data_IF_740108574847
#
_entry.id   IF_740108574847
#
_cell.length_a   1.000
_cell.length_b   1.000
_cell.length_c   1.000
_cell.angle_alpha   90.00
_cell.angle_beta   90.00
_cell.angle_gamma   90.00
#
_symmetry.space_group_name_H-M   'P 1'
#
loop_
_entity.id
_entity.type
_entity.pdbx_description
1 polymer ?
#
# COMPACT_ATOMS: atom_id res chain seq x y z
N UNK A 1 12.66 -19.03 2.11
CA UNK A 1 13.28 -19.19 1.62
C UNK A 1 14.47 -17.75 0.45
N UNK A 2 13.58 -16.93 1.01
CA UNK A 2 14.60 -15.62 0.34
C UNK A 2 15.71 -15.44 0.92
N UNK A 3 17.13 -15.33 0.85
CA UNK A 3 18.23 -14.70 1.80
C UNK A 3 18.48 -13.45 1.43
N UNK A 4 17.91 -13.10 -0.01
CA UNK A 4 18.56 -11.20 -0.14
C UNK A 4 17.08 -10.39 -0.19
N UNK A 5 16.91 -9.57 0.11
CA UNK A 5 15.99 -8.56 -0.04
C UNK A 5 16.67 -7.80 -0.60
N UNK A 6 16.67 -6.97 -1.84
CA UNK A 6 17.04 -5.52 -2.81
C UNK A 6 15.54 -4.80 -3.11
N UNK A 7 16.19 -3.65 -2.27
CA UNK A 7 15.44 -2.22 -2.75
C UNK A 7 15.72 -0.93 -2.89
N UNK A 8 15.48 -0.08 -3.46
CA UNK A 8 16.01 1.00 -3.73
C UNK A 8 15.76 2.04 -2.68
N UNK A 9 16.59 3.00 -2.29
CA UNK A 9 16.51 4.43 -1.24
C UNK A 9 17.44 5.12 -1.47
N UNK A 10 17.33 6.60 -1.30
CA UNK A 10 18.14 7.79 -1.57
C UNK A 10 19.03 7.77 -0.86
N UNK A 11 19.75 7.24 0.95
CA UNK A 11 20.93 6.90 1.29
C UNK A 11 20.98 5.07 1.16
N UNK A 12 22.38 5.50 1.56
CA UNK A 12 23.34 4.21 1.40
C UNK A 12 22.61 3.24 2.46
N UNK A 13 23.25 1.71 2.02
CA UNK A 13 22.48 0.24 3.46
C UNK A 13 23.08 0.90 4.58
N UNK A 14 24.25 1.11 5.08
CA UNK A 14 24.85 1.62 6.19
C UNK A 14 23.79 2.25 7.42
N UNK A 15 23.73 3.67 6.58
CA UNK A 15 22.54 4.77 7.21
C UNK A 15 21.28 3.91 7.52
N UNK A 16 20.51 3.32 6.34
CA UNK A 16 19.51 2.59 6.27
C UNK A 16 19.29 1.56 7.54
N UNK A 17 20.25 0.53 7.98
CA UNK A 17 20.54 -0.33 8.75
C UNK A 17 20.60 0.21 10.29
N UNK A 18 21.50 1.54 10.32
CA UNK A 18 21.68 1.99 11.47
C UNK A 18 20.39 2.77 11.97
N UNK A 19 19.17 2.99 11.16
CA UNK A 19 18.36 3.70 11.04
C UNK A 19 17.58 3.15 11.78
N UNK A 20 17.17 1.90 11.05
CA UNK A 20 16.34 0.97 11.22
C UNK A 20 16.69 0.65 12.83
N UNK A 21 17.63 0.47 13.89
CA UNK A 21 18.14 -0.32 14.85
C UNK A 21 17.45 0.88 15.68
N UNK A 22 17.46 1.81 15.18
CA UNK A 22 16.60 3.28 16.37
C UNK A 22 15.08 3.21 16.17
N UNK A 23 14.54 3.13 14.67
CA UNK A 23 13.36 2.72 14.67
C UNK A 23 12.57 1.13 14.93
N UNK A 24 13.54 0.76 15.04
CA UNK A 24 12.31 -0.41 15.26
C UNK A 24 11.76 -0.14 16.53
N UNK A 25 12.44 0.57 17.45
CA UNK A 25 11.14 0.87 18.73
C UNK A 25 10.51 2.25 19.13
N UNK A 26 9.56 1.57 18.09
CA UNK A 26 8.27 2.25 17.84
C UNK A 26 7.71 2.81 18.99
N UNK A 27 7.99 2.39 20.11
CA UNK A 27 7.35 3.19 21.36
C UNK A 27 8.17 4.69 21.77
N UNK A 28 8.90 4.57 21.35
CA UNK A 28 9.90 5.89 21.24
C UNK A 28 9.59 6.62 20.65
N UNK A 29 9.27 6.41 19.39
CA UNK A 29 8.93 7.54 18.00
C UNK A 29 7.18 7.58 18.80
N UNK A 30 6.85 7.05 18.76
CA UNK A 30 5.44 7.15 19.99
C UNK A 30 5.35 8.24 20.55
N UNK A 31 6.17 7.94 21.56
CA UNK A 31 6.17 8.97 22.99
C UNK A 31 6.70 10.42 22.45
N UNK A 32 7.80 10.74 21.15
CA UNK A 32 8.14 11.83 20.90
C UNK A 32 6.38 12.27 20.30
N UNK A 33 5.91 11.48 19.41
CA UNK A 33 4.31 12.17 18.78
C UNK A 33 3.49 12.31 19.93
N UNK A 34 3.56 12.32 21.37
CA UNK A 34 2.42 12.41 22.45
C UNK A 34 2.72 13.53 22.78
N UNK A 35 4.28 13.91 23.22
CA UNK A 35 5.12 14.57 23.85
C UNK A 35 4.95 16.16 22.69
N UNK A 36 4.73 16.13 21.51
CA UNK A 36 4.78 17.02 20.29
C UNK A 36 3.52 17.03 19.83
N UNK A 37 2.21 17.03 20.20
CA UNK A 37 1.05 17.24 19.83
C UNK A 37 1.40 17.74 18.04
N UNK A 38 0.62 16.97 17.13
CA UNK A 38 0.06 16.83 15.57
C UNK A 38 2.30 16.70 14.96
N UNK A 39 3.01 16.32 15.66
CA UNK A 39 4.11 15.66 14.76
C UNK A 39 3.40 14.19 13.95
N UNK A 40 3.94 14.42 12.09
CA UNK A 40 4.27 13.33 11.51
C UNK A 40 4.70 12.12 11.86
N UNK A 41 4.47 11.23 11.89
CA UNK A 41 5.84 9.81 11.57
C UNK A 41 6.66 10.57 11.40
N UNK A 42 7.24 10.72 10.32
CA UNK A 42 8.07 10.99 9.76
C UNK A 42 9.32 12.51 10.37
N UNK A 43 8.49 12.91 10.86
CA UNK A 43 9.31 13.99 11.71
C UNK A 43 9.35 13.70 13.49
N UNK A 44 8.04 12.41 13.72
CA UNK A 44 9.22 12.23 14.89
C UNK A 44 10.35 11.13 14.74
N UNK A 45 10.03 10.39 14.07
CA UNK A 45 11.11 9.71 13.48
C UNK A 45 12.81 10.43 12.78
N UNK A 46 12.28 11.89 12.33
CA UNK A 46 13.94 12.64 12.40
C UNK A 46 14.19 12.95 13.67
N UNK A 47 13.41 13.71 14.68
CA UNK A 47 14.12 13.82 15.69
C UNK A 47 15.17 12.64 16.74
N UNK A 48 14.15 11.99 16.58
CA UNK A 48 14.45 10.48 17.10
C UNK A 48 16.08 9.96 16.71
N UNK A 49 15.91 10.11 15.14
CA UNK A 49 17.51 9.57 14.66
C UNK A 49 18.11 10.91 14.71
N UNK A 50 18.04 11.75 15.04
CA UNK A 50 19.10 13.01 15.51
C UNK A 50 19.36 12.99 16.82
N UNK A 51 18.35 12.41 17.67
CA UNK A 51 18.94 12.25 19.12
C UNK A 51 19.97 11.27 19.11
N UNK A 52 19.39 10.19 18.64
CA UNK A 52 20.38 8.89 18.69
C UNK A 52 21.80 8.32 18.13
N UNK A 53 21.47 9.33 17.05
CA UNK A 53 22.51 8.96 15.71
C UNK A 53 23.23 10.14 15.81
N UNK A 54 23.14 11.08 15.91
CA UNK A 54 23.32 12.72 15.49
C UNK A 54 22.53 13.45 14.15
N UNK A 55 22.77 14.46 14.32
CA UNK A 55 22.24 15.19 13.30
C UNK A 55 22.40 14.58 11.51
N UNK A 56 23.05 14.41 10.89
CA UNK A 56 23.39 13.74 9.96
C UNK A 56 22.20 12.78 10.01
N UNK A 57 21.94 12.31 10.55
CA UNK A 57 20.61 11.14 10.55
C UNK A 57 18.87 12.06 9.86
N UNK A 58 19.11 13.00 10.92
CA UNK A 58 17.57 13.89 10.50
C UNK A 58 16.57 13.46 9.55
N UNK A 59 17.42 14.26 8.14
CA UNK A 59 16.99 13.73 7.02
C UNK A 59 16.53 12.22 6.59
N UNK A 60 17.01 11.53 6.83
CA UNK A 60 17.10 10.02 6.62
C UNK A 60 15.62 9.76 6.63
N UNK A 61 15.01 10.16 7.64
CA UNK A 61 13.45 9.19 7.82
C UNK A 61 12.41 10.32 6.79
N UNK A 62 12.90 11.47 6.26
CA UNK A 62 12.04 12.81 5.82
C UNK A 62 11.97 12.23 3.92
N UNK A 63 12.37 11.05 3.75
CA UNK A 63 12.79 10.31 2.73
C UNK A 63 11.78 9.11 2.47
N UNK A 64 11.21 9.15 1.55
CA UNK A 64 9.81 8.21 1.43
C UNK A 64 10.95 6.67 1.02
N UNK A 65 11.33 6.34 0.31
CA UNK A 65 12.12 5.16 -0.18
C UNK A 65 12.91 4.45 1.25
N UNK A 66 13.40 5.56 1.61
CA UNK A 66 14.24 5.77 2.91
C UNK A 66 13.32 4.81 4.13
N UNK A 67 12.55 5.48 4.41
CA UNK A 67 11.37 5.00 5.09
C UNK A 67 10.69 3.76 5.03
N UNK A 68 10.65 3.19 3.63
CA UNK A 68 10.06 2.12 2.78
C UNK A 68 11.04 0.82 3.02
N UNK A 69 12.51 1.45 3.33
CA UNK A 69 14.09 0.59 3.29
C UNK A 69 13.38 0.20 4.97
N UNK A 70 13.97 1.24 5.96
CA UNK A 70 13.94 1.16 7.01
C UNK A 70 12.64 0.01 7.12
N UNK A 71 11.52 -0.18 7.24
CA UNK A 71 10.35 -0.73 7.48
C UNK A 71 10.72 -2.16 6.88
N UNK A 72 11.01 -2.18 5.52
CA UNK A 72 11.28 -4.02 5.46
C UNK A 72 12.74 -4.00 6.15
N UNK A 73 13.84 -3.51 6.85
CA UNK A 73 14.48 -4.38 7.51
C UNK A 73 14.16 -4.19 8.87
N UNK A 74 13.29 -3.59 9.33
CA UNK A 74 12.89 -3.97 10.33
C UNK A 74 11.52 -4.83 10.82
N UNK A 75 11.19 -5.15 10.14
CA UNK A 75 10.25 -6.26 9.27
C UNK A 75 11.18 -7.69 9.44
N UNK A 76 11.97 -7.46 8.61
CA UNK A 76 12.26 -8.75 9.05
C UNK A 76 13.42 -9.39 9.94
N UNK A 77 13.55 -8.08 10.56
CA UNK A 77 14.50 -8.05 12.04
C UNK A 77 13.41 -9.00 13.18
N UNK A 78 12.18 -8.17 13.02
CA UNK A 78 11.13 -8.75 14.08
C UNK A 78 10.30 -10.16 13.86
N UNK A 79 10.73 -10.52 12.65
CA UNK A 79 10.17 -11.65 12.16
C UNK A 79 11.23 -12.79 11.95
N UNK A 80 12.33 -12.51 12.85
CA UNK A 80 13.50 -13.61 12.80
C UNK A 80 14.09 -13.73 12.09
N UNK A 81 14.02 -13.08 10.38
CA UNK A 81 14.17 -13.53 9.47
C UNK A 81 16.11 -13.39 9.29
N UNK A 82 16.70 -14.28 8.70
CA UNK A 82 17.84 -14.35 8.56
C UNK A 82 17.98 -13.96 6.88
N UNK A 83 18.53 -12.46 6.63
CA UNK A 83 17.62 -12.26 5.16
C UNK A 83 19.50 -11.01 5.19
N UNK A 84 19.92 -11.17 4.20
CA UNK A 84 20.72 -9.49 4.01
C UNK A 84 20.14 -8.78 2.64
N UNK A 85 20.24 -7.23 2.91
CA UNK A 85 19.59 -6.20 2.52
C UNK A 85 20.52 -5.74 1.27
N UNK A 86 20.31 -5.64 0.24
CA UNK A 86 20.67 -5.02 -1.13
C UNK A 86 20.31 -3.51 -1.45
N UNK A 87 20.58 -2.68 -1.15
CA UNK A 87 20.06 -1.48 -1.17
C UNK A 87 20.96 -0.52 -2.32
N UNK A 88 19.59 -0.35 -3.16
CA UNK A 88 20.30 -0.09 -4.70
C UNK A 88 19.96 1.62 -4.02
N UNK A 89 21.18 2.51 -4.42
CA UNK A 89 20.51 3.74 -4.12
C UNK A 89 20.49 4.56 -5.63
N UNK A 90 19.43 5.37 -5.59
CA UNK A 90 18.65 6.10 -6.27
C UNK A 90 19.35 6.88 -7.29
N UNK A 91 19.93 6.55 -8.36
CA UNK A 91 20.47 7.76 -9.36
C UNK A 91 19.54 8.77 -9.98
N UNK A 92 20.31 10.05 -9.33
CA UNK A 92 19.42 11.44 -10.10
C UNK A 92 18.96 11.88 -11.22
N UNK A 93 19.32 10.41 -12.13
CA UNK A 93 19.07 10.38 -13.31
C UNK A 93 17.90 10.23 -13.62
N UNK A 94 17.16 9.45 -13.15
CA UNK A 94 16.08 8.94 -13.06
C UNK A 94 14.61 9.94 -12.31
N UNK A 95 13.79 10.00 -13.06
CA UNK A 95 12.78 11.07 -12.60
C UNK A 95 11.91 10.31 -11.70
N UNK A 96 11.21 11.15 -11.01
CA UNK A 96 10.44 10.31 -10.22
C UNK A 96 9.33 9.85 -10.53
N UNK A 97 8.26 8.86 -9.99
CA UNK A 97 7.36 8.31 -10.44
C UNK A 97 6.22 8.82 -10.55
N UNK A 98 6.19 9.70 -9.69
CA UNK A 98 4.96 11.13 -8.83
C UNK A 98 5.38 11.99 -10.83
N UNK A 99 6.69 12.30 -10.98
CA UNK A 99 6.73 13.55 -12.02
C UNK A 99 6.44 12.94 -13.54
N UNK A 100 7.06 11.23 -13.66
CA UNK A 100 6.14 10.75 -15.05
C UNK A 100 4.98 10.26 -14.87
N UNK A 101 3.90 10.18 -13.91
CA UNK A 101 2.94 10.12 -14.17
C UNK A 101 1.65 11.30 -14.06
N UNK A 102 2.69 12.20 -13.86
CA UNK A 102 1.69 13.89 -14.12
C UNK A 102 2.13 14.35 -15.83
N UNK A 103 2.68 13.41 -16.09
CA UNK A 103 3.11 13.58 -17.90
C UNK A 103 1.93 13.23 -18.75
N UNK A 104 1.21 11.83 -17.96
CA UNK A 104 0.49 11.44 -18.68
C UNK A 104 1.11 10.03 -19.21
N UNK A 105 1.99 10.02 -19.70
CA UNK A 105 2.22 9.22 -20.84
C UNK A 105 3.56 8.57 -20.05
N UNK A 106 3.19 7.10 -19.82
CA UNK A 106 5.03 6.22 -18.50
C UNK A 106 5.01 5.49 -19.81
N UNK A 107 4.95 4.93 -20.74
CA UNK A 107 5.16 3.86 -21.76
C UNK A 107 7.29 4.22 -22.02
N UNK A 108 7.70 5.18 -22.26
CA UNK A 108 9.08 5.85 -22.85
C UNK A 108 9.62 5.39 -21.56
N UNK A 109 9.36 5.23 -20.18
CA UNK A 109 9.94 5.24 -19.18
C UNK A 109 10.09 4.20 -18.18
N UNK A 110 9.56 2.99 -18.85
CA UNK A 110 9.45 1.69 -18.21
C UNK A 110 9.83 0.70 -19.26
N UNK A 111 10.49 -0.60 -19.04
CA UNK A 111 11.16 -1.28 -19.92
C UNK A 111 10.02 -1.86 -21.07
N UNK A 112 10.68 -1.99 -22.39
CA UNK A 112 9.79 -2.14 -23.93
C UNK A 112 8.50 -3.43 -23.14
N UNK A 113 9.41 -4.61 -22.75
CA UNK A 113 8.10 -5.72 -22.54
C UNK A 113 7.28 -4.82 -21.27
N UNK A 114 7.27 -4.36 -20.80
CA UNK A 114 6.29 -3.65 -19.69
C UNK A 114 5.41 -2.75 -20.15
N UNK A 115 5.98 -1.96 -21.10
CA UNK A 115 5.43 -1.01 -22.48
C UNK A 115 4.41 -1.92 -23.06
N UNK A 116 4.60 -2.76 -23.64
CA UNK A 116 3.58 -3.48 -24.59
C UNK A 116 2.64 -4.62 -24.14
N UNK A 117 2.85 -4.67 -22.25
CA UNK A 117 1.92 -5.49 -21.40
C UNK A 117 0.95 -4.38 -21.43
N UNK A 118 1.20 -3.04 -20.87
CA UNK A 118 0.11 -2.00 -20.63
C UNK A 118 -0.49 -0.81 -21.20
N UNK A 119 -0.16 -1.34 -23.00
CA UNK A 119 -0.42 -0.80 -23.95
C UNK A 119 -1.74 -1.24 -24.07
N UNK A 120 -1.92 -3.12 -23.87
CA UNK A 120 -2.99 -3.64 -23.99
C UNK A 120 -3.90 -3.70 -23.20
N UNK A 121 -3.60 -2.95 -21.79
CA UNK A 121 -4.68 -3.12 -20.73
C UNK A 121 -5.41 -1.65 -20.34
N UNK A 122 -6.85 -1.88 -20.46
CA UNK A 122 -7.88 -0.53 -20.38
C UNK A 122 -7.15 0.41 -19.48
N UNK A 123 -7.02 1.32 -19.68
CA UNK A 123 -7.25 2.59 -18.72
C UNK A 123 -8.07 2.96 -17.76
N UNK A 124 -7.85 2.80 -16.14
CA UNK A 124 -8.54 3.12 -15.39
C UNK A 124 -9.15 4.43 -14.77
N UNK A 125 -10.28 4.90 -14.80
CA UNK A 125 -10.17 6.60 -14.12
C UNK A 125 -11.00 6.37 -12.78
N UNK A 126 -10.68 6.64 -11.82
CA UNK A 126 -11.14 6.45 -10.43
C UNK A 126 -12.89 7.27 -10.66
N UNK A 127 -12.48 8.32 -11.12
CA UNK A 127 -13.50 9.62 -11.64
C UNK A 127 -14.83 8.85 -11.65
N UNK A 128 -15.14 7.39 -12.22
CA UNK A 128 -16.18 6.62 -13.31
C UNK A 128 -16.80 5.76 -11.81
N UNK A 129 -15.87 6.00 -10.28
CA UNK A 129 -16.31 4.95 -9.57
C UNK A 129 -16.97 6.47 -8.51
N UNK A 130 -16.96 7.73 -8.92
CA UNK A 130 -17.53 8.68 -7.95
C UNK A 130 -18.68 8.38 -7.48
N UNK A 131 -19.64 8.40 -7.79
CA UNK A 131 -20.81 8.19 -7.36
C UNK A 131 -21.07 6.61 -6.20
N UNK A 132 -20.16 5.55 -6.81
CA UNK A 132 -20.30 4.74 -6.02
C UNK A 132 -19.65 5.28 -4.35
N UNK A 133 -18.26 5.90 -4.53
CA UNK A 133 -17.58 6.36 -3.46
C UNK A 133 -18.52 7.39 -2.48
N UNK A 134 -19.22 8.10 -3.13
CA UNK A 134 -19.83 9.23 -2.62
C UNK A 134 -21.55 8.46 -1.82
N UNK A 135 -21.35 7.23 -3.09
CA UNK A 135 -22.97 6.81 -1.68
C UNK A 135 -22.45 5.71 -0.58
N UNK A 136 -20.98 5.34 -0.70
CA UNK A 136 -20.36 4.64 0.25
C UNK A 136 -19.79 5.34 1.54
N UNK A 137 -19.34 7.01 1.70
CA UNK A 137 -19.30 7.79 2.58
C UNK A 137 -20.19 8.26 2.99
N UNK A 138 -21.15 8.47 2.52
CA UNK A 138 -22.67 8.68 2.77
C UNK A 138 -23.48 7.99 3.63
N UNK A 139 -23.00 7.47 3.62
CA UNK A 139 -24.01 6.15 4.30
C UNK A 139 -23.16 5.54 5.52
N UNK A 140 -21.88 5.67 6.10
CA UNK A 140 -21.06 5.40 7.41
C UNK A 140 -21.82 6.27 8.59
N UNK A 141 -21.29 5.62 9.20
CA UNK A 141 -21.76 6.08 10.79
C UNK A 141 -21.16 6.55 11.85
N UNK A 142 -21.05 6.24 12.97
CA UNK A 142 -20.14 6.43 13.81
C UNK A 142 -19.99 5.13 14.64
N UNK A 143 -20.40 4.13 14.27
CA UNK A 143 -20.22 2.67 14.35
C UNK A 143 -19.61 1.87 13.36
N UNK A 144 -19.34 2.49 12.34
CA UNK A 144 -18.71 2.26 10.83
C UNK A 144 -17.38 1.79 11.13
N UNK A 145 -17.22 0.17 11.12
CA UNK A 145 -15.47 -0.01 11.08
C UNK A 145 -15.03 -0.26 9.70
N UNK A 146 -13.86 0.80 9.57
CA UNK A 146 -13.56 0.94 7.57
C UNK A 146 -12.06 1.14 8.64
N UNK A 147 -11.04 0.22 7.51
CA UNK A 147 -9.83 0.00 7.98
C UNK A 147 -9.10 1.39 7.42
N UNK A 148 -8.35 1.77 8.45
CA UNK A 148 -7.43 3.12 8.61
C UNK A 148 -8.11 4.19 8.73
N UNK A 149 -9.48 4.49 9.28
CA UNK A 149 -10.08 5.32 9.85
C UNK A 149 -10.29 5.43 11.62
N UNK A 150 -10.01 6.03 11.94
CA UNK A 150 -10.73 6.19 13.40
C UNK A 150 -12.09 6.16 13.41
N UNK A 151 -13.02 6.46 14.92
CA UNK A 151 -14.42 6.79 14.64
C UNK A 151 -14.66 8.31 14.84
N UNK A 152 -13.99 8.99 14.76
CA UNK A 152 -13.79 10.46 14.22
C UNK A 152 -13.25 10.69 12.95
N UNK A 153 -12.37 10.42 12.01
CA UNK A 153 -12.11 10.88 11.14
C UNK A 153 -13.44 9.75 10.24
N UNK A 154 -13.94 8.67 10.21
CA UNK A 154 -15.14 8.00 9.85
C UNK A 154 -16.21 9.25 9.83
N UNK A 155 -16.61 9.27 10.80
CA UNK A 155 -17.53 11.12 11.17
C UNK A 155 -17.32 12.43 9.82
N UNK A 156 -15.62 12.64 10.35
CA UNK A 156 -15.14 13.78 9.05
C UNK A 156 -15.55 13.49 7.71
N UNK A 157 -15.23 12.06 7.32
CA UNK A 157 -15.52 11.84 6.14
C UNK A 157 -16.62 12.02 5.97
N UNK A 158 -17.64 11.13 6.38
CA UNK A 158 -19.35 11.11 5.99
C UNK A 158 -19.56 12.95 5.87
N UNK A 159 -19.32 13.64 7.33
CA UNK A 159 -19.73 14.97 7.07
C UNK A 159 -19.17 15.76 5.76
N UNK A 160 -17.72 15.54 5.50
CA UNK A 160 -17.58 16.23 4.38
C UNK A 160 -18.34 15.57 2.99
N UNK A 161 -18.59 14.65 2.86
CA UNK A 161 -19.34 13.99 1.87
C UNK A 161 -20.47 14.45 2.00
N UNK A 162 -21.10 14.76 2.83
CA UNK A 162 -22.60 15.43 2.54
C UNK A 162 -22.91 17.15 2.12
N UNK A 163 -21.79 17.58 2.47
CA UNK A 163 -21.03 18.59 1.87
C UNK A 163 -20.78 19.14 0.63
N UNK A 164 -20.21 17.88 0.13
CA UNK A 164 -19.60 17.83 -1.14
C UNK A 164 -20.31 16.81 -2.74
N UNK A 165 -19.91 17.18 -3.81
CA UNK A 165 -20.66 16.47 -5.10
C UNK A 165 -20.44 15.74 -5.41
N UNK A 166 -18.99 15.47 -5.34
CA UNK A 166 -17.94 14.74 -6.01
C UNK A 166 -17.26 13.68 -4.85
N UNK A 167 -16.39 12.55 -4.95
CA UNK A 167 -15.48 11.93 -4.26
C UNK A 167 -14.08 12.76 -4.31
N UNK A 168 -13.47 13.50 -4.97
CA UNK A 168 -12.36 14.25 -4.69
C UNK A 168 -12.75 15.83 -4.06
N UNK A 169 -13.59 16.30 -3.59
CA UNK A 169 -14.19 17.46 -3.44
C UNK A 169 -14.16 16.65 -1.51
N UNK A 170 -15.14 15.90 -1.66
CA UNK A 170 -14.87 14.99 0.03
C UNK A 170 -13.35 14.78 0.44
N UNK A 171 -12.31 14.43 -0.64
CA UNK A 171 -11.21 14.23 0.21
C UNK A 171 -10.93 15.28 0.40
N UNK A 172 -10.71 16.50 -0.09
CA UNK A 172 -10.00 17.89 0.25
C UNK A 172 -10.78 18.42 1.25
N UNK A 173 -12.22 18.05 1.71
CA UNK A 173 -12.52 18.67 2.79
C UNK A 173 -12.32 17.57 4.23
N UNK A 174 -12.49 16.42 4.01
CA UNK A 174 -11.85 15.68 4.94
C UNK A 174 -10.76 15.96 5.63
N UNK A 175 -9.72 16.56 4.73
CA UNK A 175 -8.15 16.85 5.20
C UNK A 175 -7.90 17.59 5.81
N UNK A 176 -7.06 17.11 7.13
CA UNK A 176 -6.18 17.38 8.47
C UNK A 176 -5.50 16.90 9.09
N UNK A 177 -4.93 17.56 10.33
CA UNK A 177 -3.60 17.56 10.64
C UNK A 177 -3.47 15.69 11.20
N UNK A 178 -4.50 15.18 11.27
CA UNK A 178 -4.25 13.31 11.25
C UNK A 178 -4.69 12.96 10.38
N UNK A 179 -5.47 13.25 9.50
CA UNK A 179 -6.18 12.55 8.27
C UNK A 179 -5.74 13.31 6.49
N UNK A 180 -4.47 13.12 6.40
CA UNK A 180 -3.97 13.01 4.97
C UNK A 180 -4.82 13.24 3.58
N UNK A 181 -4.54 13.35 2.51
CA UNK A 181 -5.59 13.31 1.67
C UNK A 181 -5.31 11.67 0.82
N UNK A 182 -4.46 10.63 1.38
CA UNK A 182 -4.17 9.58 0.82
C UNK A 182 -4.57 8.85 1.64
N UNK A 183 -4.88 9.52 3.28
CA UNK A 183 -5.72 8.27 3.46
C UNK A 183 -6.98 8.73 3.66
N UNK A 184 -7.60 9.49 3.42
CA UNK A 184 -9.08 9.79 3.02
C UNK A 184 -9.49 9.08 1.70
N UNK A 185 -8.55 9.16 0.87
CA UNK A 185 -9.04 8.24 -0.23
C UNK A 185 -9.03 6.94 -0.19
N UNK A 186 -7.90 6.06 1.05
CA UNK A 186 -8.16 4.87 1.04
C UNK A 186 -9.15 4.38 2.00
N UNK A 187 -9.49 5.07 2.63
CA UNK A 187 -11.09 5.56 3.62
C UNK A 187 -11.94 5.17 2.88
N UNK A 188 -12.38 6.40 1.75
CA UNK A 188 -13.38 5.90 0.93
C UNK A 188 -13.71 4.70 0.16
N UNK A 189 -12.12 4.33 -0.27
CA UNK A 189 -12.51 2.68 -1.30
C UNK A 189 -12.50 1.67 -0.09
N UNK A 190 -11.66 1.57 1.29
CA UNK A 190 -12.47 1.02 2.33
C UNK A 190 -13.77 1.02 2.64
N UNK A 191 -14.46 1.74 2.88
CA UNK A 191 -15.69 2.29 2.91
C UNK A 191 -16.69 1.15 1.84
N UNK A 192 -16.19 1.64 0.41
CA UNK A 192 -16.92 1.16 -0.67
C UNK A 192 -16.79 -0.74 -0.53
N UNK A 193 -15.62 -1.31 -0.56
CA UNK A 193 -15.21 -2.38 -0.44
C UNK A 193 -15.73 -3.12 0.97
N UNK A 194 -15.94 -2.14 2.19
CA UNK A 194 -16.39 -3.11 3.15
C UNK A 194 -15.22 -3.60 3.75
N UNK A 195 -14.33 -2.95 3.57
CA UNK A 195 -13.06 -3.49 4.35
C UNK A 195 -12.84 -3.01 6.05
N UNK A 196 -12.65 -4.05 6.68
CA UNK A 196 -12.56 -3.45 8.26
C UNK A 196 -11.61 -3.65 8.42
N UNK A 197 -11.39 -2.99 10.00
CA UNK A 197 -10.14 -3.32 10.91
C UNK A 197 -9.91 -4.87 11.35
N UNK A 198 -10.73 -5.64 11.23
CA UNK A 198 -10.57 -6.89 11.32
C UNK A 198 -10.46 -7.63 10.14
N UNK A 199 -10.66 -7.02 9.27
CA UNK A 199 -10.19 -7.72 7.89
C UNK A 199 -8.26 -7.49 7.17
N UNK A 200 -8.43 -6.39 8.08
CA UNK A 200 -6.96 -5.81 7.37
C UNK A 200 -5.76 -6.62 8.87
N UNK A 201 -6.04 -6.99 9.77
CA UNK A 201 -5.54 -7.52 10.65
C UNK A 201 -5.10 -9.00 10.96
N UNK A 202 -6.44 -9.59 9.97
CA UNK A 202 -6.28 -11.15 9.80
C UNK A 202 -5.03 -11.76 8.92
N UNK A 203 -4.60 -12.61 9.33
CA UNK A 203 -3.43 -13.82 8.71
C UNK A 203 -3.92 -13.60 7.61
N UNK A 204 -2.72 -13.66 6.02
CA UNK A 204 -3.32 -14.01 5.10
C UNK A 204 -3.32 -15.86 4.97
N UNK A 205 -4.56 -16.21 4.44
CA UNK A 205 -4.67 -17.89 4.85
C UNK A 205 -4.12 -18.71 3.61
N UNK A 206 -4.06 -18.00 2.48
CA UNK A 206 -3.51 -18.50 1.44
C UNK A 206 -2.75 -17.81 0.33
N UNK A 207 -1.87 -18.29 -0.51
CA UNK A 207 -1.29 -17.67 -1.24
C UNK A 207 -1.82 -17.60 -2.82
N UNK A 208 -2.47 -16.41 -3.96
CA UNK A 208 -2.53 -16.76 -4.97
C UNK A 208 -1.35 -17.35 -5.93
N UNK A 209 -1.09 -18.31 -6.58
CA UNK A 209 0.41 -18.67 -7.64
C UNK A 209 0.04 -18.13 -9.02
N UNK A 210 0.14 -17.08 -9.54
CA UNK A 210 -0.22 -16.09 -10.56
C UNK A 210 0.86 -16.32 -11.83
N UNK A 211 1.87 -16.54 -11.65
CA UNK A 211 2.83 -17.65 -12.43
C UNK A 211 3.94 -18.42 -11.86
N UNK A 212 4.46 -19.74 -13.01
CA UNK A 212 5.58 -20.23 -12.43
C UNK A 212 6.45 -20.97 -13.26
N UNK A 213 7.68 -21.14 -13.33
CA UNK A 213 8.58 -21.31 -13.97
C UNK A 213 9.05 -22.39 -13.08
N UNK A 214 9.84 -23.04 -14.33
CA UNK A 214 10.39 -24.81 -13.92
C UNK A 214 11.36 -24.89 -11.97
N UNK A 215 12.10 -23.96 -12.07
CA UNK A 215 12.78 -23.50 -10.88
C UNK A 215 11.84 -23.40 -9.61
N UNK A 216 10.50 -22.08 -9.73
CA UNK A 216 9.73 -21.82 -8.78
C UNK A 216 8.91 -23.51 -8.46
N UNK A 217 8.63 -24.30 -9.81
CA UNK A 217 7.79 -25.26 -9.62
C UNK A 217 8.40 -25.98 -8.54
N UNK A 218 9.93 -26.63 -9.13
CA UNK A 218 10.61 -27.57 -8.08
C UNK A 218 11.02 -27.26 -6.75
N UNK A 219 10.92 -25.86 -6.47
CA UNK A 219 10.61 -25.48 -5.39
C UNK A 219 10.07 -25.80 -4.40
N UNK A 220 8.62 -25.23 -5.04
CA UNK A 220 7.53 -25.67 -3.81
C UNK A 220 6.76 -27.13 -3.82
N UNK A 221 7.32 -28.08 -4.83
CA UNK A 221 7.19 -28.97 -4.73
C UNK A 221 8.17 -30.09 -3.35
N UNK A 222 9.22 -29.53 -3.46
CA UNK A 222 9.97 -29.72 -2.34
C UNK A 222 9.08 -29.95 -0.95
N UNK A 223 9.67 -27.78 -0.60
CA UNK A 223 8.98 -27.14 0.37
C UNK A 223 7.77 -27.24 0.98
N UNK A 224 6.84 -27.96 -0.20
CA UNK A 224 5.31 -28.04 0.37
C UNK A 224 4.98 -27.68 1.81
N UNK A 225 5.30 -29.24 2.30
CA UNK A 225 5.32 -29.67 3.86
C UNK A 225 5.52 -28.43 4.99
N UNK A 226 6.63 -27.08 4.41
CA UNK A 226 7.26 -26.27 4.74
C UNK A 226 6.61 -24.95 5.00
N UNK A 227 5.94 -24.85 4.33
CA UNK A 227 4.78 -23.76 3.66
C UNK A 227 3.88 -23.64 4.90
N UNK A 228 3.76 -22.06 5.30
CA UNK A 228 2.71 -21.62 6.13
C UNK A 228 1.68 -21.58 5.93
N UNK A 229 1.30 -21.15 4.77
CA UNK A 229 -0.11 -20.99 3.87
C UNK A 229 0.02 -22.29 2.83
N UNK A 230 -1.16 -22.52 2.57
CA UNK A 230 -1.25 -23.14 1.34
C UNK A 230 -1.57 -22.10 -0.17
N UNK A 231 -0.52 -23.25 -1.66
CA UNK A 231 -0.61 -21.99 -2.64
C UNK A 231 -1.71 -22.68 -3.45
N UNK A 232 -2.06 -21.63 -3.42
CA UNK A 232 -3.70 -22.07 -4.59
C UNK A 232 -3.54 -21.27 -6.27
N UNK A 233 -3.34 -22.35 -6.72
CA UNK A 233 -3.49 -22.47 -8.30
C UNK A 233 -5.25 -22.07 -8.89
N UNK A 234 -6.33 -22.09 -7.96
CA UNK A 234 -7.50 -22.51 -8.41
C UNK A 234 -8.39 -22.69 -7.51
N UNK A 235 -9.97 -21.83 -7.16
CA UNK A 235 -10.78 -22.11 -5.85
C UNK A 235 -10.54 -23.44 -4.76
N UNK A 236 -11.06 -24.24 -5.73
CA UNK A 236 -10.69 -25.64 -4.69
C UNK A 236 -9.82 -25.65 -3.87
N UNK A 237 -8.51 -25.37 -4.16
CA UNK A 237 -7.31 -24.88 -2.93
C UNK A 237 -7.71 -24.36 -2.25
N UNK A 238 -8.27 -23.02 -2.02
CA UNK A 238 -8.78 -22.22 -1.58
C UNK A 238 -9.43 -22.80 -0.38
N UNK A 239 -10.78 -23.10 -1.07
CA UNK A 239 -12.15 -23.97 -0.45
C UNK A 239 -11.47 -25.05 1.03
N UNK A 240 -9.94 -25.48 0.76
CA UNK A 240 -9.70 -26.98 1.43
C UNK A 240 -9.03 -25.95 2.73
N UNK A 241 -8.52 -24.32 2.83
CA UNK A 241 -8.46 -23.63 3.97
C UNK A 241 -9.19 -23.30 4.65
N UNK A 242 -10.16 -23.12 4.16
CA UNK A 242 -11.69 -23.03 5.27
C UNK A 242 -12.45 -21.94 4.78
N UNK A 243 -13.60 -21.78 4.81
CA UNK A 243 -14.62 -21.16 4.61
C UNK A 243 -13.98 -19.16 4.80
N UNK A 244 -13.34 -19.36 6.41
CA UNK A 244 -12.49 -17.92 5.83
C UNK A 244 -11.16 -17.06 4.91
N UNK A 245 -10.78 -18.32 4.32
CA UNK A 245 -10.03 -18.43 3.39
C UNK A 245 -10.73 -17.92 2.04
N UNK A 246 -11.95 -18.73 1.95
CA UNK A 246 -13.20 -18.17 0.86
C UNK A 246 -12.90 -16.68 0.94
N UNK A 247 -13.98 -16.92 2.31
CA UNK A 247 -14.15 -15.03 2.02
C UNK A 247 -13.31 -14.34 2.14
N UNK A 248 -12.06 -14.67 2.08
CA UNK A 248 -10.62 -13.71 1.72
C UNK A 248 -10.64 -13.62 0.67
N UNK A 249 -11.04 -14.63 -0.51
CA UNK A 249 -10.57 -14.69 -2.00
C UNK A 249 -12.08 -13.78 -2.32
N UNK A 250 -13.28 -14.43 -2.13
CA UNK A 250 -14.07 -13.28 -2.24
C UNK A 250 -14.46 -12.17 -2.31
N UNK A 251 -13.38 -11.27 -1.31
CA UNK A 251 -13.25 -9.47 -1.13
C UNK A 251 -12.19 -8.93 -2.16
N UNK A 252 -11.65 -10.26 -2.77
CA UNK A 252 -10.45 -10.06 -3.69
C UNK A 252 -10.97 -9.87 -5.09
N UNK A 253 -11.83 -10.85 -5.11
CA UNK A 253 -12.94 -10.69 -6.28
C UNK A 253 -14.14 -9.55 -6.55
N UNK A 254 -14.69 -9.54 -5.23
CA UNK A 254 -15.18 -7.89 -5.20
C UNK A 254 -14.36 -6.72 -5.65
N UNK A 255 -13.21 -7.10 -5.09
CA UNK A 255 -12.62 -5.16 -5.23
C UNK A 255 -11.88 -5.40 -7.04
N UNK A 256 -11.61 -6.51 -7.79
CA UNK A 256 -11.55 -6.32 -8.85
C UNK A 256 -12.93 -6.49 -9.73
N UNK A 257 -13.92 -6.56 -9.10
CA UNK A 257 -15.05 -5.99 -10.24
C UNK A 257 -15.47 -4.79 -10.27
N UNK A 258 -15.25 -4.37 -8.56
CA UNK A 258 -15.24 -3.07 -8.80
C UNK A 258 -14.26 -1.44 -9.24
N UNK A 259 -13.01 -2.77 -9.45
CA UNK A 259 -11.65 -2.17 -9.88
C UNK A 259 -12.12 -2.54 -11.65
N UNK A 260 -12.97 -3.00 -12.22
CA UNK A 260 -13.15 -3.22 -13.75
C UNK A 260 -14.04 -1.62 -13.69
N UNK A 261 -15.45 -1.90 -12.81
CA UNK A 261 -15.87 -0.83 -12.97
C UNK A 261 -15.53 0.51 -13.52
N UNK A 262 -14.33 1.17 -13.11
CA UNK A 262 -13.58 1.98 -13.38
C UNK A 262 -12.85 2.36 -14.61
N UNK A 263 -12.49 1.37 -15.62
CA UNK A 263 -12.14 0.83 -17.12
C UNK A 263 -12.65 1.63 -17.82
N UNK A 264 -11.56 2.39 -18.93
CA UNK A 264 -12.45 3.19 -19.80
C UNK A 264 -12.82 2.24 -21.12
N UNK A 265 -14.27 2.68 -21.71
CA UNK A 265 -14.74 1.99 -22.43
C UNK A 265 -13.70 2.09 -23.67
N UNK A 266 -13.17 0.98 -24.20
CA UNK A 266 -12.38 1.19 -25.42
C UNK A 266 -13.04 1.14 -26.90
N UNK A 267 -14.22 1.11 -26.56
CA UNK A 267 -15.18 1.26 -28.12
C UNK A 267 -15.48 2.70 -28.58
N UNK A 268 -15.09 3.57 -27.36
CA UNK A 268 -15.17 5.14 -27.94
C UNK A 268 -13.74 5.72 -28.60
N UNK A 269 -12.75 5.02 -28.86
CA UNK A 269 -11.73 5.18 -29.81
C UNK A 269 -11.34 4.71 -30.98
N UNK A 270 -12.04 3.73 -30.93
CA UNK A 270 -12.68 3.51 -32.67
C UNK A 270 -13.80 3.81 -33.32
N UNK A 271 -14.70 4.64 -32.90
CA UNK A 271 -15.55 6.15 -33.78
C UNK A 271 -15.27 7.40 -33.78
N UNK A 272 -14.15 7.86 -34.38
CA UNK A 272 -13.60 8.59 -35.39
C UNK A 272 -13.67 8.72 -36.59
N UNK A 273 -14.30 9.47 -37.42
CA UNK A 273 -14.31 9.32 -38.59
C UNK A 273 -13.60 9.91 -39.26
#
# INVERSE_FOLDING_TARGET
>A
GCRYLAFGAEDGGDALLAASGVLCDRAAVADIQKQNRNLSYPKAASLLLAERLGDGFADIASKPNNILGIEYISAAKRLGCDMSFEVVRRSPAFESSSVIRNRGDVLPYIPERAARVLSGIPRRDMKRLDSALMAAALRLSADSDVYGLDSGEVMRLKNAAEESRTADETVERAVSATMTRAKARRGMLSALLGITQGDAAAKPLYTSLLALGENGASYISRHRKELCVPVATKLSHISRAGAEAVGQYERGIVAGRVAALAEENTDARNGSP
#
